data_IF_272659044025
#
_entry.id   IF_272659044025
#
_cell.length_a   1.000
_cell.length_b   1.000
_cell.length_c   1.000
_cell.angle_alpha   90.00
_cell.angle_beta   90.00
_cell.angle_gamma   90.00
#
_symmetry.space_group_name_H-M   'P 1'
#
loop_
_entity.id
_entity.type
_entity.pdbx_description
1 polymer ?
#
# COMPACT_ATOMS: atom_id res chain seq x y z
N UNK A 1 -50.81 9.65 27.53
CA UNK A 1 -52.25 9.70 27.27
C UNK A 1 -52.41 10.18 25.45
N UNK A 2 -52.43 9.10 24.59
CA UNK A 2 -54.10 9.24 23.82
C UNK A 2 -54.28 10.11 23.63
N UNK A 3 -54.87 10.29 21.91
CA UNK A 3 -55.14 9.04 20.92
C UNK A 3 -55.01 10.10 20.01
N UNK A 4 -54.80 9.43 18.42
CA UNK A 4 -54.78 8.96 17.23
C UNK A 4 -56.74 9.52 16.60
N UNK A 5 -56.34 9.75 15.58
CA UNK A 5 -57.46 9.63 14.67
C UNK A 5 -56.44 9.72 13.11
N UNK A 6 -56.16 8.22 12.32
CA UNK A 6 -56.84 7.66 11.45
C UNK A 6 -57.71 7.70 10.07
N UNK A 7 -56.95 7.38 8.58
CA UNK A 7 -57.28 7.09 7.27
C UNK A 7 -57.17 6.07 6.83
N UNK A 8 -57.57 4.60 7.49
CA UNK A 8 -58.59 4.13 6.40
C UNK A 8 -58.45 3.81 4.93
N UNK A 9 -58.75 2.44 4.89
CA UNK A 9 -58.49 1.23 3.91
C UNK A 9 -58.92 1.61 2.46
N UNK A 10 -58.37 1.16 1.60
CA UNK A 10 -59.10 0.07 0.56
C UNK A 10 -58.63 0.04 -0.98
N UNK A 11 -58.37 -0.47 -1.54
CA UNK A 11 -58.94 -1.89 -2.55
C UNK A 11 -57.85 -2.69 -3.24
N UNK A 12 -58.29 -4.05 -3.01
CA UNK A 12 -57.58 -5.31 -4.01
C UNK A 12 -58.10 -5.64 -5.62
N UNK A 13 -57.17 -5.96 -6.54
CA UNK A 13 -57.45 -7.23 -7.20
C UNK A 13 -56.34 -7.46 -7.63
N UNK A 14 -55.76 -8.54 -7.85
CA UNK A 14 -55.22 -9.88 -8.71
C UNK A 14 -54.91 -10.04 -10.28
N UNK A 15 -53.85 -10.43 -10.29
CA UNK A 15 -53.69 -12.04 -10.98
C UNK A 15 -52.44 -12.27 -11.48
N UNK A 16 -51.99 -13.20 -10.45
CA UNK A 16 -51.84 -14.72 -10.82
C UNK A 16 -50.45 -15.45 -11.62
N UNK A 17 -49.54 -16.26 -11.24
CA UNK A 17 -49.03 -17.27 -11.62
C UNK A 17 -47.65 -16.95 -12.35
N UNK A 18 -46.97 -17.66 -11.80
CA UNK A 18 -46.00 -19.19 -12.29
C UNK A 18 -45.29 -19.67 -11.31
N UNK A 19 -45.46 -20.76 -10.64
CA UNK A 19 -44.86 -21.79 -10.36
C UNK A 19 -42.81 -21.91 -11.27
N UNK A 20 -41.59 -21.82 -9.83
CA UNK A 20 -41.22 -22.88 -10.20
C UNK A 20 -40.10 -22.81 -8.60
N UNK A 21 -40.59 -24.22 -7.89
CA UNK A 21 -39.80 -24.81 -7.12
C UNK A 21 -38.06 -24.76 -7.55
N UNK A 22 -37.06 -24.54 -6.93
CA UNK A 22 -35.34 -24.45 -6.78
C UNK A 22 -34.80 -24.21 -5.86
N UNK A 23 -35.24 -24.68 -4.89
CA UNK A 23 -34.13 -24.55 -4.30
C UNK A 23 -32.84 -25.04 -4.14
N UNK A 24 -31.90 -24.12 -4.54
CA UNK A 24 -30.69 -24.74 -4.79
C UNK A 24 -30.10 -24.05 -3.37
N UNK A 25 -29.85 -25.14 -2.59
CA UNK A 25 -29.02 -25.18 -1.35
C UNK A 25 -27.78 -24.86 -2.00
N UNK A 26 -27.47 -23.02 -1.24
CA UNK A 26 -25.90 -22.50 -1.24
C UNK A 26 -25.33 -23.72 -0.48
N UNK A 27 -24.30 -24.64 -0.95
CA UNK A 27 -23.50 -24.90 0.04
C UNK A 27 -22.39 -24.07 0.25
N UNK A 28 -22.58 -23.63 1.70
CA UNK A 28 -21.29 -23.12 2.23
C UNK A 28 -20.05 -24.36 1.80
N UNK A 29 -19.30 -23.49 1.35
CA UNK A 29 -17.74 -24.06 0.92
C UNK A 29 -17.38 -23.71 2.57
N UNK A 30 -17.13 -24.20 3.70
CA UNK A 30 -16.46 -24.63 4.25
C UNK A 30 -14.49 -23.95 4.19
N UNK A 31 -14.56 -22.96 4.30
CA UNK A 31 -13.16 -22.95 3.64
C UNK A 31 -11.86 -23.38 4.64
N UNK A 32 -11.51 -24.69 4.18
CA UNK A 32 -10.34 -25.19 5.09
C UNK A 32 -9.56 -23.88 5.26
N UNK A 33 -8.88 -24.24 6.49
CA UNK A 33 -7.90 -23.25 6.63
C UNK A 33 -6.52 -23.25 5.30
N UNK A 34 -6.81 -22.49 4.69
CA UNK A 34 -5.67 -22.25 3.39
C UNK A 34 -4.38 -22.03 4.39
N UNK A 35 -3.18 -22.97 4.03
CA UNK A 35 -1.96 -23.04 4.60
C UNK A 35 -1.55 -20.88 3.77
N UNK A 36 -1.50 -20.43 4.82
CA UNK A 36 -1.32 -18.90 4.43
C UNK A 36 0.01 -19.11 3.45
N UNK A 37 -0.14 -18.73 2.22
CA UNK A 37 0.84 -18.25 1.55
C UNK A 37 2.47 -17.51 2.18
N UNK A 38 3.14 -18.41 2.40
CA UNK A 38 4.65 -17.81 3.08
C UNK A 38 4.77 -16.32 2.22
N UNK A 39 4.25 -15.22 2.38
CA UNK A 39 4.83 -14.10 2.23
C UNK A 39 6.34 -13.76 2.43
N UNK A 40 6.66 -14.64 3.24
CA UNK A 40 8.43 -14.39 3.42
C UNK A 40 9.27 -15.31 3.46
N UNK A 41 10.00 -16.05 2.40
CA UNK A 41 10.89 -16.98 2.28
C UNK A 41 12.04 -17.24 3.06
N UNK A 42 12.89 -18.03 3.69
CA UNK A 42 13.69 -18.45 4.54
C UNK A 42 14.88 -17.43 4.13
N UNK A 43 15.05 -17.03 2.69
CA UNK A 43 15.83 -15.39 2.40
C UNK A 43 15.67 -14.25 2.63
N UNK A 44 14.18 -13.86 3.50
CA UNK A 44 14.03 -12.93 3.63
C UNK A 44 12.99 -13.06 5.03
N UNK A 45 13.02 -13.48 5.80
CA UNK A 45 12.60 -14.05 7.34
C UNK A 45 12.24 -12.54 7.61
N UNK A 46 11.31 -12.40 8.27
CA UNK A 46 10.55 -11.52 8.81
C UNK A 46 10.86 -11.43 10.47
N UNK A 47 11.14 -10.15 10.63
CA UNK A 47 11.36 -9.51 12.02
C UNK A 47 10.70 -10.33 13.10
N UNK A 48 10.79 -10.26 14.86
CA UNK A 48 10.39 -10.73 15.69
C UNK A 48 9.75 -9.64 16.21
N UNK A 49 9.92 -8.73 15.79
CA UNK A 49 9.16 -7.35 16.46
C UNK A 49 7.64 -6.89 15.51
N UNK A 50 7.69 -7.50 14.13
CA UNK A 50 6.70 -7.55 13.37
C UNK A 50 5.96 -8.53 13.65
N UNK A 51 6.41 -9.67 13.94
CA UNK A 51 5.46 -10.82 14.02
C UNK A 51 5.18 -10.93 15.86
N UNK A 52 5.35 -9.63 16.46
CA UNK A 52 4.56 -9.63 17.52
C UNK A 52 3.41 -8.46 17.59
N UNK A 53 3.80 -7.63 16.58
CA UNK A 53 3.04 -6.53 16.22
C UNK A 53 1.25 -7.28 15.57
N UNK A 54 1.85 -7.57 14.77
CA UNK A 54 1.02 -8.34 14.38
C UNK A 54 0.11 -9.86 14.90
N UNK A 55 0.74 -10.58 15.86
CA UNK A 55 0.15 -11.34 16.85
C UNK A 55 -1.09 -10.38 17.71
N UNK A 56 -0.48 -9.03 18.31
CA UNK A 56 -0.98 -8.61 19.06
C UNK A 56 -2.57 -7.85 18.18
N UNK A 57 -2.20 -7.58 16.99
CA UNK A 57 -3.48 -6.78 16.09
C UNK A 57 -4.10 -8.35 16.16
N UNK A 58 -4.21 -9.61 15.86
CA UNK A 58 -5.02 -10.55 15.71
C UNK A 58 -5.32 -10.93 17.08
N UNK A 59 -4.77 -10.88 18.72
CA UNK A 59 -5.23 -11.63 19.40
C UNK A 59 -6.11 -10.20 20.20
N UNK A 60 -5.73 -8.87 19.73
CA UNK A 60 -7.25 -7.70 20.55
C UNK A 60 -8.05 -7.81 19.65
N UNK A 61 -8.63 -8.61 18.01
CA UNK A 61 -9.39 -8.78 17.64
C UNK A 61 -9.21 -7.06 16.55
N UNK A 62 -7.94 -6.85 16.66
CA UNK A 62 -8.04 -5.20 15.56
C UNK A 62 -7.93 -5.97 14.50
N UNK A 63 -7.15 -6.65 14.25
CA UNK A 63 -7.43 -7.60 12.69
C UNK A 63 -7.74 -9.29 12.85
N UNK A 64 -9.14 -9.21 12.25
CA UNK A 64 -9.73 -10.37 12.07
C UNK A 64 -9.36 -11.00 10.83
N UNK A 65 -9.58 -12.64 11.08
CA UNK A 65 -8.90 -13.51 10.25
C UNK A 65 -9.53 -13.52 8.85
N UNK A 66 -10.71 -13.13 8.61
CA UNK A 66 -11.22 -12.63 7.28
C UNK A 66 -10.85 -11.39 6.60
N UNK A 67 -10.55 -10.14 7.13
CA UNK A 67 -9.96 -9.57 6.44
C UNK A 67 -8.51 -9.21 5.93
N UNK A 68 -8.04 -10.07 7.12
CA UNK A 68 -6.37 -10.32 7.00
C UNK A 68 -6.21 -11.43 5.63
N UNK A 69 -7.69 -12.22 5.71
CA UNK A 69 -7.33 -13.70 4.27
C UNK A 69 -7.53 -12.40 2.81
N UNK A 70 -8.51 -12.06 2.98
CA UNK A 70 -8.44 -11.01 2.20
C UNK A 70 -7.64 -9.74 1.85
N UNK A 71 -7.00 -9.37 2.38
CA UNK A 71 -6.02 -8.46 2.07
C UNK A 71 -4.85 -9.12 1.72
N UNK A 72 -4.44 -10.75 2.42
CA UNK A 72 -3.65 -11.42 1.76
C UNK A 72 -4.01 -12.20 0.11
N UNK A 73 -4.72 -12.40 0.00
CA UNK A 73 -5.25 -13.03 -1.44
C UNK A 73 -4.99 -11.93 -2.34
N UNK A 74 -5.93 -10.30 -2.37
CA UNK A 74 -5.51 -9.39 -2.56
C UNK A 74 -4.10 -8.76 -2.91
N UNK A 75 -2.87 -9.12 -2.20
CA UNK A 75 -1.96 -8.81 -1.96
C UNK A 75 -0.99 -9.81 -3.40
N UNK A 76 -1.43 -11.03 -2.88
CA UNK A 76 -0.65 -12.05 -3.84
C UNK A 76 -0.64 -11.64 -4.93
N UNK A 77 -2.15 -11.71 -5.52
CA UNK A 77 -2.39 -11.12 -6.79
C UNK A 77 -2.13 -9.76 -7.46
N UNK A 78 -1.85 -9.04 -7.06
CA UNK A 78 -1.71 -7.78 -6.95
C UNK A 78 -0.49 -7.88 -7.01
N UNK A 79 1.08 -7.99 -6.35
CA UNK A 79 1.72 -8.75 -6.36
C UNK A 79 2.11 -9.06 -7.49
N UNK A 80 2.02 -10.38 -8.00
CA UNK A 80 2.00 -11.09 -9.07
C UNK A 80 1.89 -10.73 -10.54
N UNK A 81 0.84 -9.48 -10.36
CA UNK A 81 0.60 -8.76 -11.83
C UNK A 81 1.50 -7.83 -12.07
N UNK A 82 2.04 -6.87 -11.14
CA UNK A 82 2.32 -6.04 -10.73
C UNK A 82 3.91 -6.01 -10.84
N UNK A 83 4.67 -7.42 -10.66
CA UNK A 83 5.99 -7.85 -10.25
C UNK A 83 6.26 -7.68 -9.41
N UNK A 84 5.47 -6.83 -8.04
CA UNK A 84 6.29 -6.71 -6.77
C UNK A 84 6.35 -7.63 -6.17
N UNK A 85 7.36 -7.70 -5.29
CA UNK A 85 7.62 -8.67 -4.27
C UNK A 85 6.77 -8.49 -3.24
N UNK A 86 5.99 -9.63 -2.69
CA UNK A 86 4.60 -10.05 -2.07
C UNK A 86 4.69 -9.34 -0.64
N UNK A 87 6.01 -9.79 -0.23
CA UNK A 87 6.42 -9.34 1.08
C UNK A 87 6.63 -8.03 1.71
N UNK A 88 7.03 -7.22 0.56
CA UNK A 88 7.18 -5.78 0.84
C UNK A 88 5.55 -4.95 0.15
N UNK A 89 4.92 -4.97 -0.33
CA UNK A 89 3.66 -4.46 -0.32
C UNK A 89 2.98 -4.71 0.77
N UNK A 90 2.92 -6.02 1.43
CA UNK A 90 2.40 -6.57 2.65
C UNK A 90 2.71 -5.26 4.21
N UNK A 91 4.00 -5.62 3.79
CA UNK A 91 4.99 -4.52 4.70
C UNK A 91 4.32 -3.34 4.96
N UNK A 92 4.30 -2.48 3.41
CA UNK A 92 3.88 -1.48 3.44
C UNK A 92 2.45 -1.17 3.66
N UNK A 93 1.12 -2.20 3.64
CA UNK A 93 0.03 -1.98 3.95
C UNK A 93 -0.27 -1.77 5.44
N UNK A 94 0.94 -2.84 6.18
CA UNK A 94 0.97 -3.01 7.56
C UNK A 94 1.30 -1.97 8.24
N UNK A 95 2.72 -1.20 7.57
CA UNK A 95 3.57 0.02 8.53
C UNK A 95 2.85 0.99 7.81
N UNK A 96 1.97 1.19 7.11
CA UNK A 96 0.73 2.46 6.85
C UNK A 96 -0.25 2.29 7.80
N UNK A 97 -1.52 1.29 7.75
CA UNK A 97 -2.73 1.04 8.38
C UNK A 97 -2.34 -0.01 9.20
N UNK A 98 -1.34 -1.12 9.66
CA UNK A 98 -1.98 -1.86 10.20
C UNK A 98 -2.73 -2.64 10.11
N UNK A 99 -2.86 -3.25 8.56
CA UNK A 99 -3.77 -3.34 7.51
C UNK A 99 -5.30 -3.12 7.94
N UNK A 100 -5.62 -2.04 8.89
CA UNK A 100 -6.71 -1.48 8.70
C UNK A 100 -7.29 -0.66 8.02
N UNK A 101 -8.13 -1.68 6.90
CA UNK A 101 -8.50 -1.37 5.65
C UNK A 101 -9.24 0.19 5.41
N UNK A 102 -10.36 0.68 6.88
CA UNK A 102 -11.50 1.31 7.52
C UNK A 102 -10.27 2.68 8.14
N UNK A 103 -9.23 2.46 7.83
CA UNK A 103 -8.34 3.95 8.76
C UNK A 103 -9.18 4.91 8.51
N UNK A 104 -9.55 5.68 9.53
CA UNK A 104 -10.20 7.33 8.83
C UNK A 104 -10.89 7.55 8.48
N UNK A 105 -12.01 6.35 8.17
CA UNK A 105 -13.12 6.15 7.81
C UNK A 105 -14.46 7.36 8.46
N UNK A 106 -14.15 7.41 9.76
CA UNK A 106 -14.95 8.28 10.43
C UNK A 106 -13.98 9.49 11.14
N UNK A 107 -12.84 9.72 10.77
CA UNK A 107 -11.91 10.87 11.06
C UNK A 107 -11.62 11.85 10.29
N UNK A 108 -11.65 13.17 10.60
CA UNK A 108 -10.62 14.08 9.23
C UNK A 108 -9.70 14.12 9.67
N UNK A 109 -9.02 12.68 9.07
CA UNK A 109 -7.42 12.47 9.03
C UNK A 109 -6.71 12.68 7.68
N UNK A 110 -5.39 13.04 7.43
CA UNK A 110 -5.36 13.74 6.50
C UNK A 110 -4.71 12.32 5.14
N UNK A 111 -5.15 11.24 5.46
CA UNK A 111 -4.75 9.82 4.77
C UNK A 111 -5.66 8.61 5.24
N UNK A 112 -6.08 7.79 4.02
CA UNK A 112 -6.95 6.60 4.61
C UNK A 112 -6.76 5.37 4.31
N UNK A 113 -7.16 4.53 5.06
CA UNK A 113 -7.23 3.51 4.25
C UNK A 113 -5.50 2.56 4.59
N UNK A 114 -5.69 1.21 3.52
CA UNK A 114 -4.84 0.34 4.04
C UNK A 114 -3.65 1.24 3.48
N UNK A 115 -2.96 1.73 2.11
CA UNK A 115 -2.13 2.48 2.03
C UNK A 115 -2.04 3.70 2.26
N UNK A 116 -3.20 4.73 3.55
CA UNK A 116 -2.90 5.87 3.68
C UNK A 116 -2.95 7.08 2.47
N UNK A 117 -4.03 6.68 1.17
CA UNK A 117 -3.45 7.79 1.02
C UNK A 117 -4.21 9.30 1.04
N UNK A 118 -3.28 9.93 0.71
CA UNK A 118 -4.30 11.41 1.16
C UNK A 118 -5.22 12.07 -0.47
N UNK A 119 -5.62 13.04 -0.33
CA UNK A 119 -6.38 13.39 -1.55
C UNK A 119 -5.75 13.60 -2.40
N UNK A 120 -4.11 13.68 -2.34
CA UNK A 120 -3.40 14.21 -4.03
C UNK A 120 -2.75 13.05 -4.38
N UNK A 121 -2.85 11.86 -3.49
CA UNK A 121 -2.40 10.23 -3.74
C UNK A 121 -3.91 9.87 -4.90
N UNK A 122 -4.93 10.53 -4.18
CA UNK A 122 -6.55 10.22 -4.85
C UNK A 122 -6.19 10.79 -6.28
N UNK A 123 -5.90 12.15 -6.57
CA UNK A 123 -5.56 12.86 -8.19
C UNK A 123 -4.19 11.95 -8.55
N UNK A 124 -3.31 11.41 -8.32
CA UNK A 124 -2.04 10.50 -8.87
C UNK A 124 -2.78 9.42 -9.93
N UNK A 125 -3.36 8.64 -8.61
CA UNK A 125 -4.00 7.42 -9.22
C UNK A 125 -5.22 7.58 -10.37
N UNK A 126 -6.13 8.79 -10.06
CA UNK A 126 -7.26 8.96 -10.88
C UNK A 126 -6.59 9.20 -12.22
N UNK A 127 -5.54 9.85 -12.43
CA UNK A 127 -5.61 11.07 -13.45
C UNK A 127 -3.63 10.92 -13.86
N UNK A 128 -3.07 10.70 -13.26
CA UNK A 128 -1.50 10.47 -13.57
C UNK A 128 -1.09 9.01 -13.71
N UNK A 129 -2.09 7.57 -12.89
CA UNK A 129 -1.91 6.59 -13.22
C UNK A 129 -0.36 6.09 -14.50
N UNK A 130 -0.93 6.21 -15.63
CA UNK A 130 -0.55 5.57 -16.73
C UNK A 130 1.04 6.86 -16.68
N UNK A 131 1.40 7.32 -16.11
CA UNK A 131 2.37 8.51 -16.69
C UNK A 131 3.77 7.85 -16.40
N UNK A 132 3.70 6.36 -16.20
CA UNK A 132 4.99 6.03 -15.63
C UNK A 132 4.85 4.44 -16.59
N UNK A 133 3.91 4.04 -16.88
CA UNK A 133 3.52 3.17 -17.22
C UNK A 133 2.26 2.84 -18.10
N UNK A 134 1.78 2.64 -19.51
CA UNK A 134 0.73 2.80 -19.87
C UNK A 134 0.18 1.68 -19.54
N UNK A 135 0.32 0.43 -19.29
CA UNK A 135 0.00 -0.49 -18.32
C UNK A 135 -0.90 -0.49 -17.70
N UNK A 136 -0.65 0.52 -16.83
CA UNK A 136 -0.95 0.60 -15.47
C UNK A 136 -2.87 0.60 -14.85
N UNK A 137 -3.49 0.87 -16.49
CA UNK A 137 -4.97 0.90 -16.56
C UNK A 137 -5.39 -0.56 -16.95
N UNK A 138 -4.54 -1.44 -17.58
CA UNK A 138 -4.64 -2.58 -18.36
C UNK A 138 -4.87 -3.68 -16.84
N UNK A 139 -3.77 -3.23 -16.30
CA UNK A 139 -3.07 -4.00 -14.51
C UNK A 139 -4.58 -3.96 -13.69
N UNK A 140 -5.22 -2.65 -13.92
CA UNK A 140 -6.56 -2.26 -12.78
C UNK A 140 -7.33 -2.58 -13.36
N UNK A 141 -7.95 -3.14 -14.77
CA UNK A 141 -9.04 -3.82 -15.17
C UNK A 141 -8.81 -5.44 -14.86
N UNK A 142 -7.26 -5.69 -14.75
CA UNK A 142 -7.28 -7.47 -14.85
C UNK A 142 -7.21 -7.51 -13.66
N UNK A 143 -6.68 -6.40 -12.30
CA UNK A 143 -7.01 -7.15 -11.28
C UNK A 143 -8.41 -6.83 -10.64
N UNK A 144 -8.93 -6.01 -10.84
CA UNK A 144 -10.59 -5.37 -10.23
C UNK A 144 -12.14 -5.71 -11.39
N UNK A 145 -11.20 -6.26 -12.76
CA UNK A 145 -12.20 -6.70 -13.77
C UNK A 145 -13.18 -5.40 -14.38
N UNK A 146 -12.62 -4.55 -13.69
CA UNK A 146 -13.21 -3.34 -14.87
C UNK A 146 -11.82 -2.08 -14.07
N UNK A 147 -12.78 -1.09 -15.27
CA UNK A 147 -12.30 0.18 -14.58
C UNK A 147 -12.70 0.80 -13.41
N UNK A 148 -12.40 1.32 -12.12
CA UNK A 148 -12.97 1.70 -11.03
C UNK A 148 -12.72 3.37 -10.94
N UNK A 149 -12.26 3.71 -11.59
CA UNK A 149 -12.10 5.54 -10.95
C UNK A 149 -12.86 6.21 -11.82
N UNK A 150 -13.26 7.27 -10.92
CA UNK A 150 -12.89 7.70 -10.37
C UNK A 150 -12.78 6.81 -8.89
N UNK A 151 -11.62 6.75 -7.90
CA UNK A 151 -11.44 6.12 -6.51
C UNK A 151 -11.27 7.22 -5.53
N UNK A 152 -12.20 6.88 -4.50
CA UNK A 152 -12.21 8.25 -3.79
C UNK A 152 -12.54 7.41 -1.97
N UNK A 153 -11.79 7.97 -0.82
CA UNK A 153 -12.40 7.44 0.20
C UNK A 153 -14.18 7.54 0.44
N UNK A 154 -14.81 6.57 -0.33
CA UNK A 154 -16.84 6.93 -0.49
C UNK A 154 -16.78 6.20 1.16
N UNK A 155 -17.22 7.13 2.51
CA UNK A 155 -17.41 6.18 3.33
C UNK A 155 -19.01 5.89 3.48
N UNK A 156 -19.66 6.65 2.84
CA UNK A 156 -20.93 5.78 2.65
C UNK A 156 -21.26 4.78 1.78
N UNK A 157 -20.54 4.65 1.16
CA UNK A 157 -20.14 3.13 0.60
C UNK A 157 -19.19 2.20 0.41
N UNK A 158 -18.65 2.17 1.27
CA UNK A 158 -17.02 1.71 2.11
C UNK A 158 -16.90 0.13 1.15
N UNK A 159 -17.93 -0.54 0.91
CA UNK A 159 -17.54 -2.05 0.45
C UNK A 159 -17.87 -2.10 -1.03
N UNK A 160 -18.12 -0.68 -1.88
CA UNK A 160 -18.19 -0.45 -3.36
C UNK A 160 -16.50 -0.72 -3.97
N UNK A 161 -16.56 -0.63 -5.02
CA UNK A 161 -15.58 -1.36 -6.21
C UNK A 161 -15.00 0.25 -6.25
N UNK A 162 -15.40 1.09 -6.45
CA UNK A 162 -14.88 2.41 -6.38
C UNK A 162 -13.99 2.93 -5.25
N UNK A 163 -15.03 2.62 -4.10
CA UNK A 163 -14.11 3.36 -2.46
C UNK A 163 -12.80 2.49 -2.58
N UNK A 164 -11.94 2.96 -2.16
CA UNK A 164 -10.77 3.21 -1.46
C UNK A 164 -10.56 2.12 -0.11
N UNK A 165 -11.70 2.33 0.33
CA UNK A 165 -12.25 1.26 1.78
C UNK A 165 -12.45 -0.34 1.32
N UNK A 166 -12.69 -0.50 -0.01
CA UNK A 166 -12.85 -1.87 -0.45
C UNK A 166 -11.73 -2.46 -0.71
N UNK A 167 -11.48 -3.66 0.17
CA UNK A 167 -10.21 -4.31 0.42
C UNK A 167 -8.93 -4.40 -0.83
N UNK A 168 -9.86 -5.43 -2.00
CA UNK A 168 -9.11 -5.22 -3.78
C UNK A 168 -8.83 -4.12 -3.88
N UNK A 169 -9.64 -2.81 -4.06
CA UNK A 169 -9.31 -1.36 -4.81
C UNK A 169 -8.27 -0.88 -3.79
N UNK A 170 -8.18 -0.92 -2.31
CA UNK A 170 -7.03 -0.41 -1.44
C UNK A 170 -6.01 -1.04 -2.07
N UNK A 171 -5.60 -1.98 -2.38
CA UNK A 171 -4.63 -3.15 -2.39
C UNK A 171 -4.19 -2.60 -3.88
N UNK A 172 -4.64 -3.09 -4.72
CA UNK A 172 -4.47 -2.48 -6.04
C UNK A 172 -3.87 -1.35 -6.68
N UNK A 173 -4.92 -0.40 -6.04
CA UNK A 173 -4.45 1.07 -6.17
C UNK A 173 -2.68 1.55 -5.01
N UNK A 174 -2.30 1.09 -3.89
CA UNK A 174 -1.42 0.55 -3.00
C UNK A 174 -0.19 0.33 -3.82
N UNK A 175 -0.76 -0.91 -4.77
CA UNK A 175 0.67 -1.51 -5.64
C UNK A 175 0.38 -1.28 -6.80
N UNK A 176 -0.21 -0.09 -7.29
CA UNK A 176 0.18 0.56 -8.76
C UNK A 176 0.78 1.94 -8.77
N UNK A 177 0.36 2.60 -7.24
CA UNK A 177 0.76 3.53 -7.20
C UNK A 177 2.77 3.53 -7.05
N UNK A 178 2.85 2.37 -5.68
CA UNK A 178 3.89 2.00 -5.30
C UNK A 178 5.09 1.62 -7.05
N UNK A 179 4.40 0.75 -7.73
CA UNK A 179 4.72 0.75 -8.91
C UNK A 179 5.15 1.76 -9.91
N UNK A 180 4.26 2.34 -9.72
CA UNK A 180 4.94 3.71 -10.69
C UNK A 180 6.10 4.64 -10.10
N UNK A 181 6.07 4.88 -8.62
CA UNK A 181 7.31 5.11 -7.92
C UNK A 181 8.59 4.59 -8.37
N UNK A 182 8.53 2.86 -8.45
CA UNK A 182 9.67 2.03 -8.66
C UNK A 182 9.86 2.65 -10.07
N UNK A 183 8.84 2.47 -11.27
CA UNK A 183 9.35 2.49 -12.80
C UNK A 183 9.83 4.25 -13.00
N UNK A 184 9.52 5.38 -12.26
CA UNK A 184 9.95 6.79 -12.43
C UNK A 184 11.35 6.66 -11.62
N UNK A 185 11.83 5.92 -10.77
CA UNK A 185 12.88 6.21 -10.30
C UNK A 185 14.09 5.29 -11.17
N UNK A 186 13.70 4.14 -11.68
CA UNK A 186 14.07 3.30 -12.46
C UNK A 186 14.80 4.51 -13.64
N UNK A 187 13.93 4.74 -14.40
CA UNK A 187 13.88 5.14 -15.19
C UNK A 187 14.99 6.57 -15.36
N UNK A 188 14.81 7.24 -14.22
CA UNK A 188 16.02 8.04 -13.76
C UNK A 188 17.27 7.59 -13.26
N UNK A 189 17.52 6.20 -13.44
CA UNK A 189 18.88 5.99 -13.25
C UNK A 189 19.46 5.25 -14.35
N UNK A 190 18.33 4.89 -15.27
CA UNK A 190 18.77 4.36 -16.52
C UNK A 190 19.18 5.48 -17.41
N UNK A 191 18.32 6.56 -17.22
CA UNK A 191 19.11 7.84 -18.00
C UNK A 191 20.32 8.51 -17.54
N UNK A 192 21.05 7.93 -16.55
CA UNK A 192 22.20 8.49 -16.05
C UNK A 192 23.45 7.41 -15.97
N UNK A 193 22.51 6.33 -16.72
CA UNK A 193 23.70 5.00 -16.49
C UNK A 193 23.93 4.46 -15.78
N UNK A 194 23.38 4.47 -14.56
CA UNK A 194 24.12 3.87 -13.21
C UNK A 194 23.10 2.80 -12.96
N UNK A 195 23.75 1.26 -13.56
CA UNK A 195 22.96 0.17 -12.66
C UNK A 195 22.82 0.49 -11.23
N UNK A 196 21.31 -0.35 -10.87
CA UNK A 196 20.93 -0.44 -9.65
C UNK A 196 20.46 -2.09 -9.34
N UNK A 197 20.65 -2.24 -7.96
CA UNK A 197 20.24 -3.52 -7.53
C UNK A 197 18.69 -3.18 -7.28
N UNK A 198 17.79 -4.35 -8.24
CA UNK A 198 16.77 -4.68 -8.53
C UNK A 198 15.25 -4.31 -6.93
N UNK A 199 16.39 -4.99 -6.41
CA UNK A 199 15.39 -5.15 -4.20
C UNK A 199 15.74 -4.00 -3.56
N UNK A 200 17.07 -2.99 -3.50
CA UNK A 200 17.29 -1.54 -3.33
C UNK A 200 15.91 -0.74 -4.15
N UNK A 201 16.12 -0.51 -5.08
CA UNK A 201 15.09 0.08 -5.86
C UNK A 201 13.92 0.18 -5.41
N UNK A 202 12.98 -0.92 -4.96
CA UNK A 202 12.09 -1.22 -4.52
C UNK A 202 11.79 -0.83 -3.13
N UNK A 203 12.81 -0.77 -2.27
CA UNK A 203 13.17 -0.02 -0.97
C UNK A 203 13.05 1.61 -1.48
N UNK A 204 13.74 1.91 -2.41
CA UNK A 204 13.35 3.32 -2.79
C UNK A 204 11.96 3.86 -3.59
N UNK A 205 11.73 3.36 -3.77
CA UNK A 205 10.21 3.00 -4.39
C UNK A 205 9.47 3.40 -2.99
N UNK A 206 9.49 2.64 -2.11
CA UNK A 206 8.81 2.82 -0.86
C UNK A 206 8.85 4.28 0.22
N UNK A 207 10.53 4.96 -0.07
CA UNK A 207 10.55 5.89 0.59
C UNK A 207 9.46 6.76 -0.32
N UNK A 208 10.11 7.08 -1.43
CA UNK A 208 8.99 7.43 -2.75
C UNK A 208 7.67 7.77 -2.84
N UNK A 209 7.30 6.23 -1.73
CA UNK A 209 6.07 6.27 -2.09
C UNK A 209 5.30 7.66 -0.66
N UNK A 210 6.29 7.61 0.47
CA UNK A 210 5.79 8.03 1.80
C UNK A 210 5.93 9.70 1.38
N UNK A 211 7.43 10.19 0.38
CA UNK A 211 8.20 11.43 1.32
C UNK A 211 8.15 11.55 -0.78
N UNK A 212 7.40 11.20 -1.77
CA UNK A 212 7.64 11.84 -3.36
C UNK A 212 8.78 11.50 -3.91
N UNK A 213 8.60 10.82 -5.04
CA UNK A 213 10.04 10.91 -6.04
C UNK A 213 10.98 11.88 -6.21
N UNK A 214 11.06 13.25 -5.79
CA UNK A 214 11.50 14.44 -5.45
C UNK A 214 12.26 14.51 -4.41
N UNK A 215 11.54 14.11 -3.46
CA UNK A 215 12.76 14.00 -2.27
C UNK A 215 13.71 12.78 -2.45
N UNK A 216 13.15 11.87 -3.10
CA UNK A 216 14.51 11.07 -2.70
C UNK A 216 15.20 11.22 -4.03
N UNK A 217 15.11 11.84 -4.99
CA UNK A 217 15.68 12.58 -6.21
C UNK A 217 16.79 13.54 -5.83
N UNK A 218 16.31 14.26 -4.87
CA UNK A 218 17.20 15.44 -3.98
C UNK A 218 18.23 14.86 -2.98
N UNK A 219 17.98 13.82 -2.95
CA UNK A 219 18.71 13.19 -1.48
C UNK A 219 20.19 12.82 -2.53
N UNK A 220 19.53 11.51 -3.44
CA UNK A 220 20.69 11.49 -4.82
C UNK A 220 22.17 12.67 -5.13
N UNK A 221 20.83 13.27 -6.03
CA UNK A 221 21.97 14.37 -5.93
C UNK A 221 22.50 15.27 -4.98
N UNK A 222 22.13 15.08 -3.61
CA UNK A 222 22.98 15.24 -2.71
C UNK A 222 24.38 14.92 -2.65
N UNK A 223 24.09 13.54 -2.56
CA UNK A 223 25.04 12.73 -1.85
C UNK A 223 26.18 12.37 -3.39
N UNK A 224 25.60 12.64 -4.52
CA UNK A 224 26.51 12.59 -5.99
C UNK A 224 26.96 14.42 -5.77
N UNK A 225 26.56 14.92 -5.29
CA UNK A 225 27.41 16.57 -5.20
C UNK A 225 28.67 16.06 -3.77
N UNK A 226 28.33 15.75 -3.40
CA UNK A 226 29.27 15.27 -1.83
C UNK A 226 30.23 14.14 -2.35
N UNK A 227 29.72 13.54 -2.48
CA UNK A 227 31.08 11.92 -2.96
C UNK A 227 30.94 11.45 -3.93
N UNK A 228 30.50 12.06 -5.37
CA UNK A 228 30.74 11.22 -6.41
C UNK A 228 29.64 10.64 -7.27
N UNK A 229 29.79 10.59 -8.34
CA UNK A 229 28.73 9.25 -9.10
C UNK A 229 29.00 8.09 -8.22
N UNK A 230 30.64 7.53 -8.41
CA UNK A 230 30.03 6.30 -7.46
C UNK A 230 29.98 6.01 -6.05
N UNK A 231 29.97 6.92 -5.84
CA UNK A 231 28.83 6.77 -4.37
C UNK A 231 27.73 6.78 -4.20
N UNK A 232 26.98 7.49 -5.71
CA UNK A 232 25.60 7.52 -5.57
C UNK A 232 25.35 5.85 -6.42
N UNK A 233 26.15 5.21 -7.24
CA UNK A 233 26.18 3.97 -7.75
C UNK A 233 25.92 2.51 -6.44
N UNK A 234 27.66 2.59 -5.70
CA UNK A 234 27.27 2.14 -4.22
C UNK A 234 25.92 2.43 -3.79
N UNK A 235 25.40 3.05 -3.61
CA UNK A 235 23.61 3.57 -2.85
C UNK A 235 22.89 2.76 -3.30
N UNK A 236 22.71 2.47 -5.13
CA UNK A 236 21.64 1.79 -5.66
C UNK A 236 21.98 0.34 -5.66
N UNK A 237 23.03 0.31 -5.24
CA UNK A 237 23.66 -1.86 -5.23
C UNK A 237 23.83 -1.84 -3.86
N UNK A 238 23.83 -1.25 -2.94
CA UNK A 238 24.92 -1.66 -2.09
C UNK A 238 23.74 -1.31 -0.54
N UNK A 239 23.19 -3.05 -0.13
CA UNK A 239 22.27 -2.64 0.95
C UNK A 239 22.87 -1.61 2.37
N UNK A 240 24.18 -2.04 2.24
CA UNK A 240 24.56 -1.26 3.62
C UNK A 240 25.31 0.32 3.67
N UNK A 241 25.28 0.49 2.40
CA UNK A 241 26.03 1.79 1.71
C UNK A 241 24.33 2.64 2.24
N UNK A 242 23.38 1.88 1.67
CA UNK A 242 22.16 2.49 1.88
C UNK A 242 21.42 2.94 3.47
N UNK A 243 21.89 1.65 4.19
CA UNK A 243 21.75 1.23 5.90
C UNK A 243 22.63 2.31 6.43
N UNK A 244 23.61 2.46 6.50
CA UNK A 244 24.84 3.62 7.27
C UNK A 244 23.95 4.66 6.97
N UNK A 245 23.82 5.27 5.57
CA UNK A 245 23.24 6.77 5.39
C UNK A 245 21.76 6.60 5.81
N UNK A 246 20.76 5.80 5.87
CA UNK A 246 19.47 5.80 6.12
C UNK A 246 19.26 6.39 8.41
N UNK A 247 20.29 5.87 8.63
CA UNK A 247 21.09 6.08 10.28
C UNK A 247 21.26 7.40 10.72
N UNK A 248 21.49 8.29 9.35
CA UNK A 248 21.97 9.85 9.30
C UNK A 248 20.81 10.91 8.70
N UNK A 249 19.74 11.17 9.30
CA UNK A 249 18.90 11.88 9.88
C UNK A 249 19.29 13.21 8.93
N UNK A 250 20.57 13.74 9.02
CA UNK A 250 20.87 14.98 9.09
C UNK A 250 20.95 15.22 7.31
N UNK A 251 21.34 13.61 6.51
CA UNK A 251 20.93 14.07 5.35
C UNK A 251 19.96 13.98 4.32
N UNK A 252 18.97 13.40 4.61
CA UNK A 252 17.50 13.55 4.33
C UNK A 252 16.68 14.87 4.57
N UNK A 253 17.52 15.04 5.69
CA UNK A 253 16.76 16.47 6.59
C UNK A 253 17.46 17.72 5.16
N UNK A 254 18.98 17.68 4.74
CA UNK A 254 19.56 18.33 3.83
C UNK A 254 18.82 18.45 2.51
N UNK A 255 18.40 16.92 1.91
CA UNK A 255 18.18 17.13 0.72
C UNK A 255 16.15 17.49 0.82
N UNK A 256 15.66 17.02 1.87
CA UNK A 256 14.19 17.87 1.91
C UNK A 256 14.28 19.44 2.15
N UNK A 257 14.91 19.59 3.16
CA UNK A 257 14.86 21.63 3.19
C UNK A 257 15.21 22.23 1.95
N UNK A 258 15.54 21.52 0.42
CA UNK A 258 15.04 21.61 -0.86
C UNK A 258 13.78 22.05 -0.70
N UNK A 259 12.89 21.11 -0.52
CA UNK A 259 11.25 21.08 -1.41
C UNK A 259 10.75 21.92 -0.17
N UNK A 260 10.77 21.68 1.24
CA UNK A 260 10.38 21.51 2.21
C UNK A 260 11.10 22.66 3.70
N UNK A 261 10.58 23.36 4.22
CA UNK A 261 11.06 24.60 5.26
C UNK A 261 12.10 23.36 6.25
N UNK A 262 12.96 23.82 6.92
CA UNK A 262 13.60 23.14 7.76
C UNK A 262 13.12 22.44 8.75
N UNK A 263 12.14 23.27 9.58
CA UNK A 263 11.51 21.99 10.52
C UNK A 263 10.40 21.06 9.94
N UNK A 264 9.62 21.19 8.80
CA UNK A 264 8.47 19.76 8.21
C UNK A 264 10.37 18.99 7.37
N UNK A 265 11.61 19.58 6.93
CA UNK A 265 12.18 18.40 6.42
C UNK A 265 12.57 17.58 7.29
N UNK A 266 13.36 18.34 9.15
CA UNK A 266 13.60 16.83 10.08
C UNK A 266 12.25 16.53 10.35
N UNK A 267 11.53 16.96 10.16
CA UNK A 267 10.00 15.77 10.43
C UNK A 267 9.93 14.65 10.24
N UNK A 268 9.73 14.67 8.23
CA UNK A 268 9.90 13.89 7.16
C UNK A 268 11.35 13.32 7.08
N UNK A 269 12.43 13.22 7.63
CA UNK A 269 13.86 12.49 7.81
C UNK A 269 13.48 11.52 8.89
N UNK A 270 12.91 12.40 9.94
CA UNK A 270 12.60 11.01 11.09
C UNK A 270 11.66 10.31 10.78
N UNK A 271 10.62 10.72 10.08
CA UNK A 271 9.27 9.35 9.83
C UNK A 271 10.10 8.83 9.04
N UNK A 272 10.85 9.00 7.87
CA UNK A 272 11.29 8.38 6.38
C UNK A 272 12.25 7.34 6.91
N UNK A 273 13.36 7.62 8.01
CA UNK A 273 14.24 6.83 8.55
C UNK A 273 13.29 5.38 9.72
N UNK A 274 12.76 5.82 10.08
CA UNK A 274 11.63 4.85 10.64
C UNK A 274 11.04 4.47 9.78
N UNK A 275 10.26 4.64 8.62
CA UNK A 275 9.63 3.61 7.73
C UNK A 275 10.86 3.15 7.22
N UNK A 276 11.51 3.27 6.56
CA UNK A 276 12.70 2.78 5.83
C UNK A 276 12.96 1.50 6.73
N UNK A 277 13.33 1.93 8.23
CA UNK A 277 14.07 0.67 9.01
C UNK A 277 12.89 -0.58 9.59
N UNK A 278 11.98 0.16 9.35
CA UNK A 278 10.38 -0.92 9.65
C UNK A 278 10.18 -1.83 8.60
N UNK A 279 10.34 -1.16 7.08
CA UNK A 279 9.85 -2.06 6.09
C UNK A 279 11.14 -2.17 5.47
N UNK A 280 12.25 -2.23 5.95
CA UNK A 280 13.49 -2.87 5.58
C UNK A 280 13.33 -4.06 6.63
N UNK A 281 13.02 -3.93 8.28
CA UNK A 281 13.13 -5.33 8.60
C UNK A 281 11.77 -6.30 8.75
N UNK A 282 10.98 -5.70 8.02
CA UNK A 282 9.67 -6.85 7.31
C UNK A 282 9.62 -7.39 6.32
N UNK A 283 10.29 -6.65 5.03
CA UNK A 283 10.66 -7.38 4.15
C UNK A 283 11.95 -7.82 3.23
N UNK A 284 12.71 -7.37 4.63
CA UNK A 284 14.06 -7.86 3.93
C UNK A 284 14.67 -8.86 5.67
N UNK A 285 15.15 -9.56 5.38
CA UNK A 285 15.78 -10.16 6.50
C UNK A 285 16.89 -9.36 6.73
N UNK A 286 17.96 -9.31 8.12
CA UNK A 286 18.65 -8.61 8.93
C UNK A 286 19.71 -8.60 7.73
N UNK A 287 19.53 -7.43 6.88
CA UNK A 287 20.92 -7.33 6.49
C UNK A 287 22.10 -7.83 7.24
N UNK A 288 23.05 -8.29 7.42
CA UNK A 288 23.67 -8.12 8.82
C UNK A 288 23.71 -7.28 10.02
N UNK A 289 23.05 -8.59 11.03
CA UNK A 289 23.34 -8.34 12.28
C UNK A 289 24.44 -9.12 12.45
N UNK A 290 25.67 -8.46 12.79
CA UNK A 290 27.28 -8.80 12.91
C UNK A 290 27.29 -10.32 13.13
N UNK A 291 27.83 -10.90 12.41
CA UNK A 291 28.98 -11.87 12.71
C UNK A 291 30.67 -11.00 13.55
#
# INVERSE_FOLDING_TARGET
MLKRFSQIHGRWFWIAGILFLGYRSWHWFAFAPQTQPKFFSPSFPVSEIFQSELTLLRTTNRLDADTEGRILHATVQTAKVLQIPAGLLWCLLFQESRLDHRLGIEGNIPSYGLGQFTHFGFQEINYQLNRYSSASRNHLIRLLGKDVRPISADSDHPDSLSSYFSIPTAVVTTGLYLKNRYLHLAALLDRRGIRYDPNLLWLYAVMAYNKGTRGILNFWNAEEKKHGTDHLRRLVTNPETLRDLAKNRTLFTAGFARIWNRSRARSYSEELSIHLSNIAACALSPIGEGT
#
